data_IF_717279606193
#
_entry.id   IF_717279606193
#
_cell.length_a   1.000
_cell.length_b   1.000
_cell.length_c   1.000
_cell.angle_alpha   90.00
_cell.angle_beta   90.00
_cell.angle_gamma   90.00
#
_symmetry.space_group_name_H-M   'P 1'
#
loop_
_entity.id
_entity.type
_entity.pdbx_description
1 polymer ?
#
# COMPACT_ATOMS: atom_id res chain seq x y z
N UNK A 1 59.68 -10.53 24.48
CA UNK A 1 58.63 -11.69 24.85
C UNK A 1 57.84 -10.79 23.93
N UNK A 2 57.61 -11.86 22.92
CA UNK A 2 56.55 -11.81 21.88
C UNK A 2 55.05 -11.37 22.22
N UNK A 3 54.20 -10.40 21.96
CA UNK A 3 52.99 -10.41 21.98
C UNK A 3 52.21 -11.34 20.81
N UNK A 4 51.49 -12.09 21.38
CA UNK A 4 50.80 -12.99 20.00
C UNK A 4 49.51 -11.95 19.48
N UNK A 5 49.30 -12.52 18.12
CA UNK A 5 48.04 -11.97 17.59
C UNK A 5 46.98 -12.30 18.08
N UNK A 6 46.12 -11.47 18.81
CA UNK A 6 44.83 -12.29 19.92
C UNK A 6 44.71 -12.73 18.64
N UNK A 7 43.80 -14.08 18.20
CA UNK A 7 43.08 -14.74 17.27
C UNK A 7 41.75 -13.93 17.55
N UNK A 8 41.08 -13.45 16.41
CA UNK A 8 40.10 -13.32 16.54
C UNK A 8 39.27 -14.84 16.33
N UNK A 9 38.23 -14.24 18.30
CA UNK A 9 37.65 -15.98 17.76
C UNK A 9 36.51 -15.57 16.81
N UNK A 10 36.68 -15.73 15.44
CA UNK A 10 35.23 -15.90 14.37
C UNK A 10 34.11 -17.00 15.49
N UNK A 11 33.27 -17.08 14.94
CA UNK A 11 32.33 -18.00 15.48
C UNK A 11 32.29 -19.65 14.59
N UNK A 12 32.12 -20.41 15.65
CA UNK A 12 32.66 -22.03 15.35
C UNK A 12 31.90 -22.18 13.97
N UNK A 13 32.59 -23.38 13.68
CA UNK A 13 31.72 -24.16 12.25
C UNK A 13 30.55 -24.67 12.91
N UNK A 14 30.38 -25.58 13.90
CA UNK A 14 29.30 -25.99 14.58
C UNK A 14 28.05 -25.10 14.89
N UNK A 15 28.61 -24.31 15.25
CA UNK A 15 27.41 -22.96 15.74
C UNK A 15 26.78 -22.35 14.59
N UNK A 16 27.83 -22.38 13.50
CA UNK A 16 26.91 -21.56 12.27
C UNK A 16 26.39 -22.41 11.44
N UNK A 17 26.87 -23.72 11.84
CA UNK A 17 25.48 -25.02 10.96
C UNK A 17 24.40 -25.21 12.00
N UNK A 18 24.18 -25.08 13.22
CA UNK A 18 23.36 -24.92 13.91
C UNK A 18 22.47 -23.81 13.67
N UNK A 19 22.59 -22.55 13.30
CA UNK A 19 22.46 -21.52 13.33
C UNK A 19 21.44 -21.20 11.96
N UNK A 20 21.82 -22.10 10.58
CA UNK A 20 21.79 -22.40 9.62
C UNK A 20 20.50 -23.29 9.43
N UNK A 21 20.92 -24.45 10.30
CA UNK A 21 19.75 -25.20 10.06
C UNK A 21 18.33 -24.74 11.28
N UNK A 22 18.58 -24.65 12.01
CA UNK A 22 17.60 -23.67 12.59
C UNK A 22 17.07 -22.53 12.70
N UNK A 23 17.41 -21.87 11.14
CA UNK A 23 17.00 -20.85 10.47
C UNK A 23 16.02 -21.64 9.57
N UNK A 24 16.68 -22.57 8.28
CA UNK A 24 15.82 -22.96 7.32
C UNK A 24 14.68 -23.97 8.14
N UNK A 25 15.13 -24.62 9.15
CA UNK A 25 13.42 -25.29 9.92
C UNK A 25 12.45 -23.84 10.50
N UNK A 26 12.70 -22.42 10.37
CA UNK A 26 11.83 -21.88 10.71
C UNK A 26 11.48 -22.05 11.98
N UNK A 27 12.77 -21.86 13.00
CA UNK A 27 13.31 -22.10 14.28
C UNK A 27 13.10 -21.04 14.83
N UNK A 28 12.91 -19.39 14.44
CA UNK A 28 13.17 -18.15 14.49
C UNK A 28 13.81 -17.76 16.19
N UNK A 29 12.95 -17.82 16.84
CA UNK A 29 12.84 -17.44 18.46
C UNK A 29 14.49 -17.93 18.73
N UNK A 30 14.52 -19.51 18.68
CA UNK A 30 15.82 -20.23 19.09
C UNK A 30 17.23 -19.51 18.35
N UNK A 31 17.23 -19.63 16.92
CA UNK A 31 17.71 -18.44 16.55
C UNK A 31 18.38 -17.14 16.65
N UNK A 32 17.29 -16.24 17.24
CA UNK A 32 17.42 -15.16 17.72
C UNK A 32 17.91 -15.28 19.15
N UNK A 33 17.29 -15.58 19.88
CA UNK A 33 18.34 -15.96 21.35
C UNK A 33 19.19 -16.24 21.15
N UNK A 34 20.23 -17.46 20.02
CA UNK A 34 21.57 -17.38 19.97
C UNK A 34 22.75 -16.73 19.02
N UNK A 35 21.42 -15.91 18.20
CA UNK A 35 22.25 -14.04 17.96
C UNK A 35 22.23 -12.91 18.90
N UNK A 36 21.84 -13.00 19.62
CA UNK A 36 21.73 -11.99 21.00
C UNK A 36 22.85 -11.95 21.80
N UNK A 37 23.90 -13.47 21.73
CA UNK A 37 24.78 -13.76 22.72
C UNK A 37 25.61 -13.48 22.02
N UNK A 38 26.05 -13.47 20.26
CA UNK A 38 26.99 -13.51 19.75
C UNK A 38 27.65 -12.02 20.20
N UNK A 39 28.89 -11.45 19.87
CA UNK A 39 29.28 -10.22 19.79
C UNK A 39 29.10 -9.97 18.23
N UNK A 40 28.85 -8.45 17.78
CA UNK A 40 28.86 -8.32 16.46
C UNK A 40 30.00 -8.66 15.36
N UNK A 41 31.17 -8.18 15.71
CA UNK A 41 32.54 -8.57 15.74
C UNK A 41 32.74 -9.82 15.13
N UNK A 42 31.96 -10.75 15.69
CA UNK A 42 32.39 -12.35 15.47
C UNK A 42 30.99 -13.05 14.87
N UNK A 43 29.79 -12.02 14.29
CA UNK A 43 28.75 -12.58 13.73
C UNK A 43 29.15 -13.05 12.34
N UNK A 44 28.94 -14.36 11.40
CA UNK A 44 28.72 -14.18 10.12
C UNK A 44 27.22 -13.51 9.21
N UNK A 45 27.83 -12.76 8.75
CA UNK A 45 27.29 -11.59 7.82
C UNK A 45 26.86 -11.92 6.89
N UNK A 46 27.15 -13.45 5.99
CA UNK A 46 26.19 -14.08 5.24
C UNK A 46 25.34 -15.07 5.75
N UNK A 47 25.13 -15.22 7.11
CA UNK A 47 24.34 -15.72 8.13
C UNK A 47 23.42 -14.93 8.26
N UNK A 48 23.32 -13.27 8.26
CA UNK A 48 22.94 -12.47 8.91
C UNK A 48 21.85 -12.01 7.69
N UNK A 49 22.41 -12.01 6.54
CA UNK A 49 21.62 -12.16 5.44
C UNK A 49 20.68 -12.69 4.98
N UNK A 50 21.04 -14.21 5.22
CA UNK A 50 19.80 -15.43 4.94
C UNK A 50 18.98 -15.11 6.37
N UNK A 51 19.21 -15.15 7.17
CA UNK A 51 18.00 -15.20 8.38
C UNK A 51 17.18 -13.92 8.18
N UNK A 52 18.23 -12.33 8.42
CA UNK A 52 16.71 -11.56 8.01
C UNK A 52 15.82 -12.07 6.55
N UNK A 53 16.49 -11.99 5.68
CA UNK A 53 15.69 -12.78 4.49
C UNK A 53 14.25 -13.58 4.64
N UNK A 54 14.82 -14.35 5.45
CA UNK A 54 13.82 -16.09 5.98
C UNK A 54 13.04 -15.26 6.97
N UNK A 55 13.55 -14.27 8.46
CA UNK A 55 12.87 -13.68 8.65
C UNK A 55 11.43 -12.75 8.25
N UNK A 56 12.00 -12.14 7.17
CA UNK A 56 10.95 -11.27 6.43
C UNK A 56 10.27 -12.50 6.09
N UNK A 57 10.76 -13.27 4.91
CA UNK A 57 9.57 -13.93 4.74
C UNK A 57 8.20 -14.81 5.38
N UNK A 58 9.00 -15.56 6.58
CA UNK A 58 7.88 -16.02 7.65
C UNK A 58 6.88 -15.03 8.29
N UNK A 59 7.63 -13.53 8.19
CA UNK A 59 6.95 -12.66 9.34
C UNK A 59 7.20 -12.64 11.20
N UNK A 60 8.77 -13.07 10.84
CA UNK A 60 9.49 -12.85 12.19
C UNK A 60 9.91 -11.74 12.84
N UNK A 61 8.92 -10.97 12.91
CA UNK A 61 9.46 -9.02 12.99
C UNK A 61 10.30 -9.03 13.97
N UNK A 62 10.15 -9.91 15.17
CA UNK A 62 11.26 -9.43 15.93
C UNK A 62 12.63 -9.83 16.12
N UNK A 63 13.36 -10.73 14.84
CA UNK A 63 14.10 -11.24 14.67
C UNK A 63 14.96 -10.03 12.93
N UNK A 64 13.63 -9.08 12.85
CA UNK A 64 13.57 -8.33 11.45
C UNK A 64 14.11 -7.16 12.24
N UNK A 65 13.23 -6.63 13.69
CA UNK A 65 13.90 -5.32 14.30
C UNK A 65 15.11 -5.41 15.24
N UNK A 66 15.07 -6.59 15.57
CA UNK A 66 16.74 -6.83 16.30
C UNK A 66 17.76 -6.89 15.66
N UNK A 67 17.68 -7.38 14.19
CA UNK A 67 19.07 -7.25 13.14
C UNK A 67 18.83 -5.82 12.57
N UNK A 68 17.79 -5.35 12.12
CA UNK A 68 17.53 -4.01 11.55
C UNK A 68 18.38 -2.61 12.49
N UNK A 69 17.86 -3.36 13.87
CA UNK A 69 18.81 -2.20 15.14
C UNK A 69 20.05 -2.62 15.49
N UNK A 70 20.98 -3.60 15.92
CA UNK A 70 22.25 -4.10 16.41
C UNK A 70 23.02 -3.48 15.15
N UNK A 71 22.52 -4.19 13.87
CA UNK A 71 23.47 -4.67 12.68
C UNK A 71 23.53 -3.40 11.58
N UNK A 72 22.35 -2.76 11.27
CA UNK A 72 21.76 -1.73 10.70
C UNK A 72 22.09 -0.46 10.71
N UNK A 73 21.68 -0.21 11.97
CA UNK A 73 21.65 1.14 12.60
C UNK A 73 22.62 1.70 13.52
N UNK A 74 22.62 0.43 14.40
CA UNK A 74 23.98 0.81 15.45
C UNK A 74 25.25 0.23 14.84
N UNK A 75 25.34 -0.40 14.21
CA UNK A 75 27.28 -1.29 14.29
C UNK A 75 27.12 -0.89 12.30
N UNK A 76 26.36 -0.14 12.01
CA UNK A 76 26.66 0.00 10.19
C UNK A 76 27.66 -1.11 9.59
N UNK A 77 27.09 -1.94 10.05
CA UNK A 77 28.18 -3.56 9.52
C UNK A 77 27.29 -3.89 8.42
N UNK A 78 25.69 -4.26 8.25
CA UNK A 78 25.24 -5.06 7.28
C UNK A 78 24.73 -4.32 6.16
N UNK A 79 24.68 -4.00 5.01
CA UNK A 79 24.13 -3.57 4.25
C UNK A 79 22.89 -4.48 3.60
N UNK A 80 21.61 -3.97 3.37
CA UNK A 80 20.56 -4.44 3.10
C UNK A 80 19.73 -3.97 1.41
N UNK A 81 19.90 -5.25 1.13
CA UNK A 81 19.17 -5.30 -0.77
C UNK A 81 18.28 -4.52 -0.54
N UNK A 82 18.07 -3.38 -1.34
CA UNK A 82 16.87 -2.30 -1.41
C UNK A 82 15.26 -3.04 -1.41
N UNK A 83 15.67 -4.04 -2.12
CA UNK A 83 13.79 -4.62 -2.54
C UNK A 83 13.53 -5.88 -1.04
N UNK A 84 14.41 -6.07 -0.27
CA UNK A 84 14.14 -6.48 1.03
C UNK A 84 14.11 -5.22 1.86
N UNK A 85 14.21 -4.14 2.05
CA UNK A 85 13.76 -3.18 2.32
C UNK A 85 12.20 -3.19 2.36
N UNK A 86 11.90 -2.75 1.28
CA UNK A 86 10.30 -3.15 1.07
C UNK A 86 9.24 -3.84 2.05
N UNK A 87 10.06 -5.39 1.68
CA UNK A 87 9.49 -6.74 2.40
C UNK A 87 9.34 -6.04 4.04
N UNK A 88 10.65 -5.28 4.35
CA UNK A 88 10.73 -5.72 6.11
C UNK A 88 9.46 -3.83 6.15
N UNK A 89 9.69 -2.81 5.20
CA UNK A 89 8.85 -2.13 5.36
C UNK A 89 6.78 -2.72 5.50
N UNK A 90 6.76 -3.86 4.89
CA UNK A 90 5.34 -4.09 4.49
C UNK A 90 5.23 -5.14 6.02
N UNK A 91 6.42 -5.55 6.35
CA UNK A 91 6.31 -6.40 7.55
C UNK A 91 5.81 -5.21 8.85
N UNK A 92 6.54 -4.63 8.82
CA UNK A 92 6.41 -3.44 9.97
C UNK A 92 5.19 -2.49 9.74
N UNK A 93 4.61 -2.33 8.81
CA UNK A 93 3.36 -1.71 8.98
C UNK A 93 2.11 -2.62 9.09
N UNK A 94 2.04 -4.22 8.53
CA UNK A 94 1.58 -4.96 9.38
C UNK A 94 1.43 -5.34 11.20
N UNK A 95 2.40 -5.54 11.20
CA UNK A 95 3.03 -5.69 13.27
C UNK A 95 3.12 -4.52 13.44
N UNK A 96 2.73 -3.44 13.58
CA UNK A 96 2.41 -2.22 14.24
C UNK A 96 3.83 -1.52 14.51
N UNK A 97 4.89 -2.01 14.11
CA UNK A 97 6.49 -1.20 13.64
C UNK A 97 6.19 0.24 13.23
N UNK A 98 5.29 1.30 13.62
CA UNK A 98 5.60 2.37 12.48
C UNK A 98 6.62 2.98 12.48
N UNK A 99 7.72 2.91 13.32
CA UNK A 99 8.81 3.80 13.22
C UNK A 99 9.74 3.35 12.06
N UNK A 100 9.70 2.31 12.08
CA UNK A 100 10.76 1.64 10.71
C UNK A 100 10.49 2.01 9.28
N UNK A 101 9.33 2.37 8.89
CA UNK A 101 8.80 2.73 7.12
C UNK A 101 10.01 3.95 6.90
N UNK A 102 9.57 5.31 8.03
CA UNK A 102 10.86 6.41 8.00
C UNK A 102 12.24 6.12 7.94
N UNK A 103 12.29 5.07 8.62
CA UNK A 103 14.02 5.00 8.95
C UNK A 103 14.77 4.07 7.47
N UNK A 104 13.51 3.33 6.86
CA UNK A 104 14.03 2.87 5.57
C UNK A 104 14.32 3.54 4.60
N UNK A 105 13.10 4.59 4.79
CA UNK A 105 13.18 5.49 3.61
C UNK A 105 14.24 6.19 3.60
N UNK A 106 14.62 6.62 4.27
CA UNK A 106 15.93 7.30 4.89
C UNK A 106 17.43 6.48 4.39
N UNK A 107 17.39 5.30 5.03
CA UNK A 107 18.68 4.06 4.52
C UNK A 107 18.69 3.89 3.23
N UNK A 108 17.15 4.32 2.78
CA UNK A 108 17.41 3.93 0.89
C UNK A 108 18.08 5.33 0.56
N UNK A 109 17.62 6.05 0.36
CA UNK A 109 17.97 7.62 0.32
C UNK A 109 19.50 7.68 0.45
N UNK A 110 20.00 7.00 1.50
CA UNK A 110 21.39 7.48 2.02
C UNK A 110 22.35 6.53 1.07
N UNK A 111 22.13 5.22 1.06
CA UNK A 111 22.47 4.32 0.48
C UNK A 111 22.29 3.89 -1.24
N UNK A 112 21.05 4.27 -1.39
CA UNK A 112 20.72 3.91 -3.15
C UNK A 112 20.72 4.88 -3.90
N UNK A 113 20.65 5.77 -3.67
CA UNK A 113 20.25 7.77 -3.42
C UNK A 113 20.53 7.89 -5.13
N UNK A 114 21.98 7.52 -5.49
CA UNK A 114 22.53 7.78 -6.34
C UNK A 114 23.27 6.21 -7.50
N UNK A 115 22.92 4.82 -6.98
CA UNK A 115 23.71 3.80 -7.13
C UNK A 115 22.83 2.92 -7.84
N UNK A 116 21.41 3.29 -7.86
CA UNK A 116 20.79 1.99 -9.24
C UNK A 116 19.98 3.06 -10.09
N UNK A 117 20.31 1.84 -10.91
CA UNK A 117 19.18 2.59 -12.32
C UNK A 117 18.19 3.18 -12.01
N UNK A 118 17.75 4.25 -12.87
CA UNK A 118 16.46 5.56 -12.49
C UNK A 118 15.35 4.57 -12.13
N UNK A 119 14.74 4.04 -13.38
CA UNK A 119 13.80 3.02 -13.35
C UNK A 119 13.38 2.22 -11.72
N UNK A 120 14.16 1.24 -11.09
CA UNK A 120 14.50 0.47 -10.49
C UNK A 120 14.51 1.68 -8.81
N UNK A 121 15.32 2.44 -9.18
CA UNK A 121 15.27 3.63 -7.63
C UNK A 121 14.27 3.55 -7.53
N UNK A 122 13.03 4.50 -8.51
CA UNK A 122 12.06 4.94 -8.37
C UNK A 122 11.11 4.03 -7.89
N UNK A 123 11.05 2.99 -8.58
CA UNK A 123 9.75 1.93 -7.67
C UNK A 123 10.30 1.74 -6.62
N UNK A 124 11.43 1.56 -6.35
CA UNK A 124 11.54 1.42 -5.01
C UNK A 124 11.45 2.27 -4.24
N UNK A 125 11.59 3.32 -4.26
CA UNK A 125 11.49 4.47 -3.72
C UNK A 125 10.16 5.17 -3.31
N UNK A 126 9.03 4.61 -4.84
CA UNK A 126 8.04 5.02 -4.46
C UNK A 126 6.68 3.74 -3.23
N UNK A 127 7.64 2.40 -3.69
CA UNK A 127 6.93 1.41 -2.93
C UNK A 127 7.43 2.08 -1.45
N UNK A 128 8.79 2.36 -0.83
CA UNK A 128 9.25 2.76 0.67
C UNK A 128 8.15 4.19 1.04
N UNK A 129 7.57 5.28 0.15
CA UNK A 129 7.16 6.15 0.25
C UNK A 129 5.79 5.76 0.71
N UNK A 130 4.99 5.03 0.00
CA UNK A 130 3.88 4.70 -0.08
C UNK A 130 3.88 3.69 1.15
N UNK A 131 4.34 2.83 1.79
CA UNK A 131 5.03 1.98 3.13
C UNK A 131 4.91 3.40 4.53
N UNK A 132 6.14 4.10 4.07
CA UNK A 132 5.79 5.25 4.75
C UNK A 132 4.21 6.20 5.30
N UNK A 133 3.63 6.34 4.31
CA UNK A 133 2.29 7.24 4.39
C UNK A 133 1.54 6.11 5.07
N UNK A 134 1.31 5.21 4.57
CA UNK A 134 0.15 3.99 4.74
C UNK A 134 0.88 3.83 6.29
N UNK A 135 1.63 3.68 6.52
CA UNK A 135 2.38 3.55 8.23
C UNK A 135 2.35 4.96 9.11
N UNK A 136 2.27 5.67 8.64
CA UNK A 136 1.59 7.01 9.13
C UNK A 136 -0.03 7.07 9.09
N UNK A 137 -0.64 6.69 8.50
CA UNK A 137 -1.98 6.80 8.58
C UNK A 137 -2.42 5.94 10.01
N UNK A 138 -1.84 4.61 9.40
CA UNK A 138 -2.25 3.33 10.69
C UNK A 138 -1.62 3.70 12.05
N UNK A 139 -0.62 4.18 12.21
CA UNK A 139 0.03 4.00 13.44
C UNK A 139 -0.32 5.80 14.25
N UNK A 140 -1.46 6.58 13.37
CA UNK A 140 -1.58 7.65 14.00
C UNK A 140 -3.53 7.49 14.23
N UNK A 141 -4.05 7.07 13.88
CA UNK A 141 -5.46 6.37 13.28
C UNK A 141 -6.38 7.41 13.69
N UNK A 142 -6.09 8.01 15.74
CA UNK A 142 -7.25 8.98 16.14
C UNK A 142 -6.26 10.35 16.58
N UNK A 143 -5.30 10.51 16.61
CA UNK A 143 -4.40 11.57 16.80
C UNK A 143 -4.52 12.65 15.62
N UNK A 144 -4.81 12.25 14.39
CA UNK A 144 -4.68 12.88 13.22
C UNK A 144 -5.38 12.64 12.55
N UNK A 145 -5.87 14.01 11.53
CA UNK A 145 -7.50 13.54 10.92
C UNK A 145 -7.30 13.50 9.85
N UNK A 146 -7.98 13.03 8.66
CA UNK A 146 -8.10 11.97 7.22
C UNK A 146 -7.05 13.93 6.42
N UNK A 147 -7.70 15.38 6.78
CA UNK A 147 -6.78 16.41 5.85
C UNK A 147 -5.52 16.18 6.31
N UNK A 148 -4.58 16.04 7.66
CA UNK A 148 -3.72 16.06 8.44
C UNK A 148 -3.36 14.74 7.49
N UNK A 149 -3.50 13.47 7.25
CA UNK A 149 -2.62 12.13 6.41
C UNK A 149 -2.71 12.56 5.44
N UNK A 150 -3.85 13.12 4.11
CA UNK A 150 -3.56 13.49 2.85
C UNK A 150 -2.63 14.89 2.70
N UNK A 151 -2.49 15.65 3.43
CA UNK A 151 -1.38 16.64 3.30
C UNK A 151 -0.20 15.72 3.30
N UNK A 152 0.10 14.77 4.27
CA UNK A 152 1.67 13.68 4.05
C UNK A 152 1.60 13.06 2.84
N UNK A 153 0.67 12.48 2.13
CA UNK A 153 0.61 11.92 0.67
C UNK A 153 0.84 12.89 0.15
N UNK A 154 0.95 14.18 -0.34
CA UNK A 154 0.67 15.40 -1.12
C UNK A 154 2.35 15.29 -1.02
N UNK A 155 2.83 15.59 0.70
CA UNK A 155 4.65 15.78 0.22
C UNK A 155 4.59 14.94 0.09
N UNK A 156 4.61 13.72 0.34
CA UNK A 156 5.54 12.74 0.53
C UNK A 156 5.58 11.82 -0.81
N UNK A 157 4.56 11.98 -1.49
CA UNK A 157 4.65 10.96 -2.82
C UNK A 157 3.86 12.07 -4.25
N UNK A 158 2.60 12.70 -4.16
CA UNK A 158 2.47 13.84 -4.75
C UNK A 158 3.51 14.40 -5.89
N UNK A 159 4.15 15.36 -4.66
CA UNK A 159 5.21 16.77 -5.13
C UNK A 159 6.54 15.61 -5.38
N UNK A 160 6.83 14.45 -4.97
CA UNK A 160 8.21 13.75 -5.19
C UNK A 160 8.39 12.43 -6.73
N UNK A 161 7.16 12.31 -6.91
CA UNK A 161 7.11 12.03 -8.18
C UNK A 161 6.66 12.34 -9.19
N UNK A 162 7.05 11.98 -10.39
CA UNK A 162 6.87 12.48 -11.95
C UNK A 162 5.31 12.44 -12.15
N UNK A 163 4.82 13.79 -12.72
CA UNK A 163 3.94 14.37 -13.18
C UNK A 163 2.69 12.92 -13.81
N UNK A 164 3.02 12.35 -14.58
CA UNK A 164 2.66 11.21 -15.54
C UNK A 164 2.52 9.93 -14.16
N UNK A 165 3.28 9.09 -13.35
CA UNK A 165 2.25 8.41 -12.16
C UNK A 165 1.20 8.85 -11.96
N UNK A 166 0.81 7.37 -12.11
CA UNK A 166 -0.52 6.70 -12.07
C UNK A 166 -0.42 5.99 -10.62
N UNK A 167 -1.36 6.65 -9.42
CA UNK A 167 -1.84 5.90 -7.82
C UNK A 167 -3.09 5.22 -7.61
N UNK A 168 -3.40 4.79 -7.40
CA UNK A 168 -4.46 3.35 -6.96
C UNK A 168 -4.75 3.73 -5.57
N UNK A 169 -6.16 3.66 -5.64
CA UNK A 169 -6.84 3.58 -4.17
C UNK A 169 -6.29 2.16 -3.40
N UNK A 170 -6.33 1.23 -4.33
CA UNK A 170 -6.16 -0.10 -2.70
C UNK A 170 -4.55 -0.11 -2.72
N UNK A 171 -3.79 0.77 -3.05
CA UNK A 171 -2.37 0.91 -2.63
C UNK A 171 -2.01 1.67 -0.97
N UNK A 172 -3.56 2.33 -1.25
CA UNK A 172 -3.53 3.03 0.45
C UNK A 172 -4.81 2.88 1.41
N UNK A 173 -5.01 1.66 1.74
CA UNK A 173 -6.22 0.99 2.45
C UNK A 173 -6.37 1.99 3.91
N UNK A 174 -5.21 2.05 4.72
CA UNK A 174 -4.82 2.57 5.99
C UNK A 174 -5.49 4.50 5.88
N UNK A 175 -4.68 5.13 4.73
CA UNK A 175 -5.24 6.40 4.16
C UNK A 175 -6.71 6.40 4.31
N UNK A 176 -7.32 5.39 3.43
CA UNK A 176 -8.13 5.69 3.02
C UNK A 176 -9.83 5.19 4.23
N UNK A 177 -8.83 4.08 5.21
CA UNK A 177 -10.04 3.95 5.94
C UNK A 177 -9.85 5.23 7.28
N UNK A 178 -9.07 5.67 6.88
CA UNK A 178 -9.68 7.24 8.06
C UNK A 178 -10.61 8.13 7.79
N UNK A 179 -11.26 8.04 6.24
CA UNK A 179 -11.99 8.81 6.17
C UNK A 179 -13.42 8.26 6.59
N UNK A 180 -13.27 7.21 7.64
CA UNK A 180 -14.72 6.54 8.32
C UNK A 180 -15.55 7.70 8.85
N UNK A 181 -14.68 8.71 9.39
CA UNK A 181 -15.36 9.65 10.31
C UNK A 181 -15.46 10.50 9.74
N UNK A 182 -14.84 11.68 8.76
CA UNK A 182 -14.93 12.53 7.78
C UNK A 182 -16.66 13.01 7.67
N UNK A 183 -17.03 13.89 7.40
CA UNK A 183 -18.10 14.40 7.06
C UNK A 183 -18.30 15.05 5.91
N UNK A 184 -19.46 15.00 5.19
CA UNK A 184 -19.76 15.21 3.86
C UNK A 184 -19.05 16.98 3.45
N UNK A 185 -19.41 17.53 3.94
CA UNK A 185 -18.85 18.75 4.04
C UNK A 185 -17.29 18.98 3.70
N UNK A 186 -16.79 18.14 4.31
CA UNK A 186 -15.23 18.08 4.20
C UNK A 186 -14.75 17.45 3.15
N UNK A 187 -15.11 15.99 3.18
CA UNK A 187 -15.13 15.63 1.48
C UNK A 187 -15.51 16.72 -0.01
N UNK A 188 -16.58 17.71 0.58
CA UNK A 188 -16.38 18.35 -0.69
C UNK A 188 -15.29 19.71 -0.49
N UNK A 189 -14.81 20.02 0.30
CA UNK A 189 -14.00 21.03 0.38
C UNK A 189 -12.47 20.24 -0.15
N UNK A 190 -12.38 19.12 -0.22
CA UNK A 190 -11.15 18.70 -0.40
C UNK A 190 -10.90 18.01 -1.55
N UNK A 191 -12.28 17.57 -2.32
CA UNK A 191 -11.72 17.55 -3.86
C UNK A 191 -12.39 18.87 -4.48
N UNK A 192 -13.14 19.91 -3.67
CA UNK A 192 -13.67 21.22 -4.92
C UNK A 192 -12.82 22.46 -4.29
N UNK A 193 -12.44 22.02 -2.70
CA UNK A 193 -12.01 23.37 -2.58
C UNK A 193 -10.88 23.97 -3.18
N UNK A 194 -10.40 25.33 -2.73
CA UNK A 194 -8.28 25.54 -2.93
C UNK A 194 -8.19 24.74 -1.66
N UNK A 195 -7.02 23.84 -2.20
CA UNK A 195 -5.85 23.58 -1.18
C UNK A 195 -5.15 23.90 -1.35
N UNK A 196 -4.49 23.85 0.27
CA UNK A 196 -3.08 24.93 0.18
C UNK A 196 -2.04 24.13 -0.12
N UNK A 197 -1.85 22.80 -0.48
CA UNK A 197 -1.12 21.95 -1.20
C UNK A 197 -1.60 22.06 -2.75
N UNK A 198 -0.35 22.24 -3.57
CA UNK A 198 -1.59 22.12 -5.21
C UNK A 198 -1.44 20.92 -5.66
N UNK A 199 -1.98 20.03 -6.10
CA UNK A 199 -2.19 18.91 -6.84
C UNK A 199 -0.93 18.91 -8.28
N UNK A 200 0.11 18.05 -8.32
CA UNK A 200 0.72 18.14 -9.38
C UNK A 200 0.70 16.57 -10.41
N UNK A 201 -0.03 15.76 -9.68
CA UNK A 201 -0.25 14.41 -10.66
C UNK A 201 -1.64 14.61 -11.10
N UNK A 202 -1.80 14.40 -12.08
CA UNK A 202 -3.44 14.12 -12.72
C UNK A 202 -3.90 13.05 -11.97
N UNK A 203 -3.68 12.37 -11.58
CA UNK A 203 -4.45 10.84 -10.66
C UNK A 203 -4.61 11.36 -9.35
N UNK A 204 -3.90 12.56 -8.69
CA UNK A 204 -3.95 12.61 -7.61
C UNK A 204 -5.88 12.57 -6.53
N UNK A 205 -6.34 13.54 -7.58
CA UNK A 205 -7.66 13.84 -7.71
C UNK A 205 -8.40 12.81 -8.24
N UNK A 206 -8.40 11.84 -8.87
CA UNK A 206 -9.12 10.87 -8.62
C UNK A 206 -8.72 9.62 -7.94
N UNK A 207 -7.56 9.45 -7.51
CA UNK A 207 -7.51 8.65 -5.79
C UNK A 207 -8.52 9.23 -4.85
N UNK A 208 -8.39 10.36 -4.52
CA UNK A 208 -8.96 11.10 -3.43
C UNK A 208 -10.69 10.64 -3.73
N UNK A 209 -11.20 10.61 -4.65
CA UNK A 209 -12.25 10.68 -5.17
C UNK A 209 -12.68 9.04 -5.09
N UNK A 210 -11.29 8.39 -5.47
CA UNK A 210 -11.67 6.54 -5.18
C UNK A 210 -11.29 5.91 -3.76
N UNK A 211 -10.80 7.06 -3.35
CA UNK A 211 -10.58 6.68 -1.76
C UNK A 211 -12.46 6.86 -0.91
N UNK A 212 -12.42 7.95 -1.09
CA UNK A 212 -14.04 8.53 -0.97
C UNK A 212 -14.73 7.03 -1.13
N UNK A 213 -14.77 7.03 -2.25
CA UNK A 213 -16.15 6.09 -2.85
C UNK A 213 -15.74 4.85 -2.50
N UNK A 214 -14.68 4.27 -2.21
CA UNK A 214 -14.40 3.27 -1.29
C UNK A 214 -14.80 2.83 -0.11
N UNK A 215 -14.11 3.83 0.93
CA UNK A 215 -13.68 3.95 1.97
C UNK A 215 -14.70 4.63 3.41
N UNK A 216 -15.26 5.84 2.58
CA UNK A 216 -16.08 6.61 3.13
C UNK A 216 -17.82 5.94 3.02
N UNK A 217 -17.83 6.25 4.82
CA UNK A 217 -19.40 5.49 5.59
C UNK A 217 -20.97 6.16 4.28
N UNK A 218 -20.58 7.14 3.51
CA UNK A 218 -21.95 7.91 2.87
C UNK A 218 -22.24 6.67 2.14
N UNK A 219 -24.04 6.76 1.42
CA UNK A 219 -24.60 6.04 0.51
C UNK A 219 -24.04 6.19 -0.53
N UNK A 220 -24.50 5.51 -1.17
CA UNK A 220 -24.45 4.65 -2.71
C UNK A 220 -24.96 6.30 -3.79
N UNK A 221 -25.83 6.65 -3.13
CA UNK A 221 -26.57 8.13 -4.04
C UNK A 221 -25.87 9.31 -3.65
N UNK A 222 -24.97 9.85 -2.94
CA UNK A 222 -24.18 10.80 -2.57
C UNK A 222 -23.07 10.29 -3.13
N UNK A 223 -22.34 9.18 -3.07
CA UNK A 223 -21.19 9.02 -3.52
C UNK A 223 -21.18 9.17 -5.08
N UNK A 224 -22.44 8.87 -6.20
CA UNK A 224 -22.78 9.07 -7.16
C UNK A 224 -22.61 9.90 -7.38
N UNK A 225 -23.52 11.10 -6.43
CA UNK A 225 -23.46 12.38 -7.45
C UNK A 225 -22.56 13.32 -7.14
N UNK A 226 -21.46 12.85 -6.17
CA UNK A 226 -20.42 13.58 -5.80
C UNK A 226 -19.31 13.18 -7.24
N UNK A 227 -19.25 11.70 -7.71
CA UNK A 227 -18.42 11.23 -9.34
C UNK A 227 -19.52 11.91 -9.95
N UNK A 228 -19.98 12.65 -10.05
CA UNK A 228 -21.19 13.23 -11.12
C UNK A 228 -20.41 14.95 -11.04
N UNK A 229 -20.74 15.59 -10.35
CA UNK A 229 -19.74 16.57 -9.91
C UNK A 229 -18.34 16.62 -10.53
N UNK A 230 -17.53 15.46 -9.64
CA UNK A 230 -16.33 15.22 -10.02
C UNK A 230 -15.73 15.55 -11.60
N UNK A 231 -16.39 14.47 -12.15
CA UNK A 231 -16.05 14.30 -13.24
C UNK A 231 -16.88 15.60 -14.14
N UNK A 232 -17.89 16.60 -14.10
CA UNK A 232 -18.00 17.80 -14.63
C UNK A 232 -17.07 18.56 -14.95
N UNK A 233 -16.62 18.48 -13.28
CA UNK A 233 -15.47 19.48 -13.05
C UNK A 233 -13.68 19.02 -13.92
N UNK A 234 -13.74 17.90 -13.96
CA UNK A 234 -12.13 17.77 -14.43
C UNK A 234 -12.27 16.33 -15.69
N UNK A 235 -12.91 16.66 -16.59
CA UNK A 235 -13.85 15.71 -18.05
C UNK A 235 -12.43 14.72 -18.13
N UNK A 236 -11.54 15.61 -18.57
CA UNK A 236 -10.11 15.13 -18.90
C UNK A 236 -9.17 14.30 -18.19
N UNK A 237 -9.40 13.98 -16.98
CA UNK A 237 -8.84 12.91 -16.60
C UNK A 237 -9.39 11.38 -16.99
N UNK A 238 -8.21 10.53 -16.02
CA UNK A 238 -8.74 9.19 -16.25
C UNK A 238 -9.85 8.69 -14.79
N UNK A 239 -10.47 8.18 -15.54
CA UNK A 239 -11.44 7.21 -14.68
C UNK A 239 -12.17 6.10 -14.40
N UNK A 240 -10.73 5.33 -14.96
CA UNK A 240 -11.03 3.88 -15.40
C UNK A 240 -11.67 3.09 -14.25
N UNK A 241 -10.19 3.07 -13.07
CA UNK A 241 -10.59 2.91 -11.85
C UNK A 241 -11.84 3.32 -11.63
N UNK A 242 -12.22 4.53 -11.01
CA UNK A 242 -13.28 5.32 -10.58
C UNK A 242 -14.50 4.31 -11.17
N UNK A 243 -14.75 3.97 -12.11
CA UNK A 243 -16.12 3.59 -12.92
C UNK A 243 -15.94 1.91 -12.48
N UNK A 244 -14.90 1.22 -12.14
CA UNK A 244 -14.68 0.37 -11.97
C UNK A 244 -15.27 0.33 -10.24
N UNK A 245 -15.27 0.81 -9.29
CA UNK A 245 -15.50 1.27 -7.80
C UNK A 245 -16.73 1.67 -7.77
N UNK A 246 -17.70 2.47 -8.71
CA UNK A 246 -18.95 2.49 -8.44
C UNK A 246 -19.94 1.34 -9.20
N UNK A 247 -19.20 0.61 -10.36
CA UNK A 247 -20.35 -0.42 -10.76
C UNK A 247 -20.12 -1.94 -9.79
N UNK A 248 -19.02 -1.89 -8.44
CA UNK A 248 -19.19 -2.34 -7.33
C UNK A 248 -19.70 -2.07 -6.23
N UNK A 249 -19.86 -0.87 -5.98
CA UNK A 249 -20.40 -0.37 -5.35
C UNK A 249 -22.29 -0.64 -5.36
N UNK A 250 -22.43 -0.28 -7.19
CA UNK A 250 -23.77 -0.10 -6.91
C UNK A 250 -24.19 -1.85 -7.20
N UNK A 251 -23.28 -2.98 -7.24
CA UNK A 251 -23.80 -4.82 -7.16
C UNK A 251 -25.19 -4.71 -6.61
N UNK A 252 -25.91 -4.87 -6.72
CA UNK A 252 -27.32 -5.46 -6.25
C UNK A 252 -28.26 -4.11 -6.37
N UNK A 253 -28.05 -3.27 -6.82
CA UNK A 253 -29.04 -2.13 -6.61
C UNK A 253 -29.19 -1.52 -8.16
N UNK A 254 -30.28 -1.90 -9.05
CA UNK A 254 -30.78 -1.44 -10.32
C UNK A 254 -30.67 -0.24 -10.57
N UNK A 255 -31.64 0.64 -9.65
CA UNK A 255 -31.88 1.89 -9.82
C UNK A 255 -30.67 2.83 -9.85
N UNK A 256 -29.17 2.90 -8.96
CA UNK A 256 -28.05 3.36 -9.05
C UNK A 256 -27.29 2.69 -10.21
N UNK A 257 -27.31 1.40 -10.63
CA UNK A 257 -26.46 1.21 -11.68
C UNK A 257 -27.22 1.87 -12.81
N UNK A 258 -28.46 1.90 -13.50
CA UNK A 258 -28.79 2.43 -14.24
C UNK A 258 -28.83 4.18 -14.60
N UNK A 259 -28.58 4.46 -13.41
CA UNK A 259 -28.23 6.02 -13.04
C UNK A 259 -26.38 6.14 -13.90
N UNK A 260 -25.57 5.40 -13.37
CA UNK A 260 -24.54 5.60 -13.50
C UNK A 260 -24.00 5.09 -15.34
N UNK A 261 -24.67 4.26 -15.64
CA UNK A 261 -25.00 3.45 -17.00
C UNK A 261 -24.95 4.48 -18.03
N UNK A 262 -26.42 5.30 -17.48
CA UNK A 262 -26.84 6.39 -18.20
C UNK A 262 -25.86 7.83 -18.05
N UNK A 263 -25.51 8.14 -17.05
CA UNK A 263 -24.61 9.17 -17.43
C UNK A 263 -23.49 8.90 -18.30
N UNK A 264 -22.55 7.47 -18.34
CA UNK A 264 -21.92 7.51 -18.54
C UNK A 264 -21.85 7.51 -20.19
N UNK A 265 -22.89 6.88 -20.70
CA UNK A 265 -23.58 7.12 -22.59
C UNK A 265 -23.86 8.66 -22.59
N UNK A 266 -24.25 9.48 -21.78
CA UNK A 266 -24.72 10.78 -21.90
C UNK A 266 -23.13 11.57 -22.37
N UNK A 267 -21.79 11.00 -21.38
CA UNK A 267 -20.72 11.68 -21.43
C UNK A 267 -19.63 11.30 -21.70
N UNK A 268 -19.83 9.74 -22.83
CA UNK A 268 -18.73 8.90 -23.37
C UNK A 268 -17.68 8.94 -22.68
N UNK A 269 -18.12 8.46 -21.48
CA UNK A 269 -17.12 7.28 -20.97
C UNK A 269 -16.83 6.19 -21.40
N UNK A 270 -15.52 6.02 -21.84
CA UNK A 270 -15.23 5.15 -22.60
C UNK A 270 -15.03 3.40 -22.38
N UNK A 271 -14.53 3.14 -20.60
CA UNK A 271 -14.67 2.87 -19.92
C UNK A 271 -15.75 2.16 -19.42
N UNK A 272 -17.08 2.18 -19.36
CA UNK A 272 -18.10 2.16 -19.08
C UNK A 272 -18.86 1.46 -19.92
N UNK A 273 -18.84 1.92 -21.34
CA UNK A 273 -19.74 1.64 -22.72
C UNK A 273 -19.27 0.23 -22.74
N UNK A 274 -17.44 -0.20 -22.97
CA UNK A 274 -17.41 -1.83 -23.05
C UNK A 274 -17.39 -2.58 -21.86
N UNK A 275 -17.69 -2.12 -20.98
CA UNK A 275 -18.43 -2.94 -19.55
C UNK A 275 -19.76 -3.11 -19.13
N UNK A 276 -20.61 -2.35 -19.72
CA UNK A 276 -21.85 -2.51 -19.79
C UNK A 276 -22.73 -3.79 -20.55
N UNK A 277 -22.00 -3.85 -21.77
CA UNK A 277 -21.93 -4.84 -22.94
C UNK A 277 -21.55 -5.83 -22.39
N UNK A 278 -21.16 -6.28 -21.44
CA UNK A 278 -20.63 -7.64 -20.34
C UNK A 278 -21.94 -8.20 -19.69
N UNK A 279 -22.67 -7.24 -18.77
CA UNK A 279 -23.14 -8.28 -18.18
C UNK A 279 -24.35 -8.73 -18.35
N UNK A 280 -24.84 -10.25 -18.43
CA UNK A 280 -25.25 -10.80 -18.75
C UNK A 280 -27.05 -10.63 -18.31
N UNK A 281 -27.55 -9.94 -19.11
CA UNK A 281 -28.97 -9.48 -18.84
C UNK A 281 -29.64 -11.28 -18.71
N UNK A 282 -30.08 -11.30 -17.63
CA UNK A 282 -30.89 -12.22 -17.08
C UNK A 282 -31.79 -11.95 -17.74
N UNK A 283 -32.34 -12.08 -18.56
CA UNK A 283 -33.53 -12.86 -19.24
C UNK A 283 -34.87 -13.69 -18.27
N UNK A 284 -35.51 -12.64 -17.40
CA UNK A 284 -36.70 -13.04 -17.19
C UNK A 284 -37.64 -13.64 -18.85
N UNK A 285 -37.32 -14.55 -18.95
CA UNK A 285 -38.71 -14.74 -20.26
C UNK A 285 -39.99 -15.31 -19.28
N UNK A 286 -40.81 -14.05 -19.18
CA UNK A 286 -42.11 -14.35 -18.28
C UNK A 286 -42.55 -15.31 -19.71
N UNK A 287 -43.06 -16.15 -19.67
CA UNK A 287 -43.92 -17.08 -20.34
C UNK A 287 -45.30 -17.15 -20.20
N UNK A 288 -45.69 -16.23 -20.62
CA UNK A 288 -47.33 -16.19 -20.79
C UNK A 288 -48.01 -15.67 -22.06
N UNK A 289 -47.91 -16.60 -23.09
CA UNK A 289 -49.60 -16.57 -23.70
C UNK A 289 -50.28 -18.28 -23.82
N UNK A 290 -50.89 -18.64 -23.00
CA UNK A 290 -52.19 -18.78 -24.15
C UNK A 290 -52.30 -20.30 -24.71
N UNK A 291 -53.27 -21.29 -24.13
CA UNK A 291 -54.74 -21.07 -23.90
C UNK A 291 -55.48 -21.98 -23.61
N UNK A 292 -57.13 -21.40 -22.76
CA UNK A 292 -57.91 -22.28 -22.07
C UNK A 292 -58.59 -23.36 -23.17
N UNK A 293 -59.06 -24.19 -22.33
CA UNK A 293 -60.35 -24.51 -23.03
C UNK A 293 -60.70 -26.08 -23.55
N UNK A 294 -61.05 -27.34 -23.11
CA UNK A 294 -62.21 -28.13 -23.10
C UNK A 294 -62.08 -29.69 -23.22
N UNK A 295 -62.75 -30.38 -22.72
CA UNK A 295 -63.28 -31.52 -22.56
C UNK A 295 -62.44 -32.69 -23.04
N UNK A 296 -62.31 -33.95 -22.66
CA UNK A 296 -63.14 -34.68 -21.65
C UNK A 296 -62.50 -35.47 -20.52
#
# INVERSE_FOLDING_TARGET
MNKSPLARKCLSQATRNALYLDCLNRKFDKVLKTVRSIPPKDMDYAFLQTYLARSCHWGHMASVSYIWYRYVLRSNVLIIKASLLCDIGNLSLNEGNHFIPAQLHEYFSRIYGKSLPIEERQSLDYELSRIKVESFAKGTINKTNFREKWKVFLEDIDHRFPSNMTFRARDFPNLGRSLRHEENDLLMVLLFGQNKIAIHNASTGPLLLNLILMYSPQNASFKISLFEKFYNAHRLLNYDDTVTILLQLCKGDPYNLEKIKKFAADNLVPSLSSMASKTPTNEITADTSKDFVKSR
#
